data_IF_746533503121
#
_entry.id   IF_746533503121
#
_cell.length_a   1.000
_cell.length_b   1.000
_cell.length_c   1.000
_cell.angle_alpha   90.00
_cell.angle_beta   90.00
_cell.angle_gamma   90.00
#
_symmetry.space_group_name_H-M   'P 1'
#
loop_
_entity.id
_entity.type
_entity.pdbx_description
1 polymer ?
#
# COMPACT_ATOMS: atom_id res chain seq x y z
N UNK A 1 3.12 -20.35 14.51
CA UNK A 1 1.72 -20.66 15.26
C UNK A 1 0.92 -19.63 15.98
N UNK A 2 1.51 -18.01 16.26
CA UNK A 2 0.95 -16.51 17.28
C UNK A 2 0.14 -15.80 15.60
N UNK A 3 0.83 -16.25 14.99
CA UNK A 3 0.33 -15.01 13.95
C UNK A 3 -1.16 -15.82 13.11
N UNK A 4 -1.29 -16.76 13.13
CA UNK A 4 -2.28 -17.96 12.59
C UNK A 4 -3.70 -17.86 13.64
N UNK A 5 -3.44 -17.17 15.20
CA UNK A 5 -4.02 -17.02 16.08
C UNK A 5 -4.68 -15.80 16.37
N UNK A 6 -3.76 -15.07 15.40
CA UNK A 6 -4.36 -13.52 15.71
C UNK A 6 -5.54 -13.38 14.70
N UNK A 7 -5.30 -14.14 13.40
CA UNK A 7 -6.06 -13.60 12.39
C UNK A 7 -5.47 -12.71 10.84
N UNK A 8 -4.33 -12.16 11.14
CA UNK A 8 -3.82 -11.05 10.34
C UNK A 8 -3.70 -11.76 9.07
N UNK A 9 -3.46 -12.57 9.12
CA UNK A 9 -3.04 -13.57 7.51
C UNK A 9 -4.80 -13.48 6.82
N UNK A 10 -5.89 -12.74 6.94
CA UNK A 10 -6.60 -12.80 6.63
C UNK A 10 -7.40 -11.42 6.78
N UNK A 11 -6.42 -10.31 6.90
CA UNK A 11 -7.49 -9.06 7.18
C UNK A 11 -7.51 -8.69 5.60
N UNK A 12 -7.11 -9.15 4.88
CA UNK A 12 -7.12 -8.67 3.15
C UNK A 12 -6.83 -9.81 2.08
N UNK A 13 -7.22 -9.76 1.11
CA UNK A 13 -6.88 -10.66 -0.10
C UNK A 13 -5.01 -10.48 -0.57
N UNK A 14 -4.46 -9.38 -0.02
CA UNK A 14 -2.97 -9.81 -0.18
C UNK A 14 -2.41 -10.17 0.94
N UNK A 15 -2.58 -10.42 2.13
CA UNK A 15 -2.30 -11.19 3.49
C UNK A 15 -3.06 -12.59 3.40
N UNK A 16 -3.83 -12.73 2.66
CA UNK A 16 -4.38 -14.11 2.44
C UNK A 16 -3.41 -14.85 1.12
N UNK A 17 -3.40 -14.19 0.20
CA UNK A 17 -2.55 -14.48 -0.69
C UNK A 17 -1.01 -14.57 -0.59
N UNK A 18 -0.31 -14.04 0.41
CA UNK A 18 0.98 -13.78 1.27
C UNK A 18 0.79 -14.93 1.87
N UNK A 19 -0.42 -15.50 2.81
CA UNK A 19 0.16 -16.75 3.53
C UNK A 19 0.58 -17.83 2.76
N UNK A 20 -0.74 -17.86 1.73
CA UNK A 20 -0.55 -19.12 1.05
C UNK A 20 0.70 -19.00 0.31
N UNK A 21 1.37 -17.47 -0.48
CA UNK A 21 2.87 -17.92 -0.85
C UNK A 21 3.79 -18.29 0.28
N UNK A 22 3.72 -18.08 1.12
CA UNK A 22 4.50 -18.45 2.39
C UNK A 22 4.29 -19.89 2.81
N UNK A 23 2.93 -20.35 2.97
CA UNK A 23 2.76 -21.93 2.72
C UNK A 23 3.33 -23.00 1.46
N UNK A 24 3.34 -22.47 0.52
CA UNK A 24 3.58 -22.85 -1.10
C UNK A 24 5.18 -22.59 -0.81
N UNK A 25 5.70 -21.78 -0.43
CA UNK A 25 7.48 -21.64 -0.45
C UNK A 25 7.74 -22.62 0.45
N UNK A 26 7.43 -22.75 1.90
CA UNK A 26 7.87 -23.66 2.84
C UNK A 26 7.92 -25.11 2.06
N UNK A 27 6.80 -25.27 1.68
CA UNK A 27 6.17 -26.85 0.86
C UNK A 27 7.38 -27.07 -0.15
N UNK A 28 7.92 -26.33 -1.31
CA UNK A 28 8.51 -26.04 -2.13
C UNK A 28 10.15 -25.96 -1.79
N UNK A 29 10.43 -25.52 -0.61
CA UNK A 29 11.68 -25.93 -0.29
C UNK A 29 12.05 -26.80 0.93
N UNK A 30 10.94 -27.46 1.51
CA UNK A 30 11.03 -28.74 2.17
C UNK A 30 10.87 -30.34 1.66
N UNK A 31 10.13 -30.12 0.71
CA UNK A 31 9.59 -31.33 0.04
C UNK A 31 10.43 -32.00 -0.27
N UNK A 32 10.23 -33.39 -0.16
CA UNK A 32 11.07 -34.40 -0.53
C UNK A 32 11.20 -35.14 -1.75
N UNK A 33 9.65 -35.06 -1.94
CA UNK A 33 9.08 -35.84 -3.20
C UNK A 33 7.97 -35.09 -3.90
N UNK A 34 8.60 -34.28 -4.10
CA UNK A 34 7.32 -33.44 -5.24
C UNK A 34 6.22 -33.07 -5.27
N UNK A 35 5.85 -32.89 -3.56
CA UNK A 35 4.33 -32.93 -3.03
C UNK A 35 3.64 -31.34 -3.33
N UNK A 36 4.68 -30.16 -3.75
CA UNK A 36 3.79 -29.26 -3.96
C UNK A 36 3.08 -29.01 -5.12
N UNK A 37 3.07 -29.84 -6.25
CA UNK A 37 1.98 -30.10 -6.98
C UNK A 37 0.65 -30.47 -6.59
N UNK A 38 0.54 -30.65 -5.17
CA UNK A 38 -1.01 -31.09 -4.71
C UNK A 38 -0.95 -29.53 -3.96
N UNK A 39 -0.14 -28.87 -4.05
CA UNK A 39 -0.75 -27.95 -2.72
C UNK A 39 -1.83 -27.00 -3.29
N UNK A 40 -2.04 -26.72 -4.10
CA UNK A 40 -3.63 -26.13 -4.23
C UNK A 40 -4.80 -26.78 -4.28
N UNK A 41 -4.80 -28.17 -4.41
CA UNK A 41 -5.83 -28.62 -4.04
C UNK A 41 -6.08 -28.78 -2.70
N UNK A 42 -4.70 -29.00 -1.91
CA UNK A 42 -4.79 -29.10 -0.15
C UNK A 42 -5.19 -27.93 -0.16
N UNK A 43 -4.68 -26.27 -0.62
CA UNK A 43 -5.05 -25.34 -0.34
C UNK A 43 -6.34 -24.77 -0.37
N UNK A 44 -7.28 -25.60 -1.30
CA UNK A 44 -8.74 -25.16 -1.97
C UNK A 44 -9.14 -26.31 -0.59
N UNK A 45 -9.09 -27.61 -0.08
CA UNK A 45 -9.82 -28.26 0.94
C UNK A 45 -9.30 -27.56 2.19
N UNK A 46 -8.52 -26.62 2.47
CA UNK A 46 -8.09 -26.01 3.38
C UNK A 46 -9.15 -24.79 3.32
N UNK A 47 -8.90 -23.90 2.70
CA UNK A 47 -10.09 -22.58 2.23
C UNK A 47 -11.80 -23.61 2.52
N UNK A 48 -12.10 -24.19 2.16
CA UNK A 48 -13.29 -24.93 2.05
C UNK A 48 -14.35 -25.06 3.63
N UNK A 49 -13.54 -24.86 4.29
CA UNK A 49 -13.99 -25.40 6.14
C UNK A 49 -13.70 -23.82 6.43
N UNK A 50 -14.58 -23.94 7.39
CA UNK A 50 -14.95 -22.15 8.15
C UNK A 50 -14.29 -22.62 9.63
N UNK A 51 -13.61 -21.32 9.95
CA UNK A 51 -12.54 -20.90 10.81
C UNK A 51 -13.60 -20.96 12.00
N UNK A 52 -13.67 -21.77 13.38
CA UNK A 52 -14.67 -21.53 14.76
C UNK A 52 -13.96 -21.49 15.50
N UNK A 53 -12.58 -20.87 15.82
CA UNK A 53 -12.07 -20.48 17.14
C UNK A 53 -12.98 -19.65 17.97
N UNK A 54 -13.14 -20.23 18.98
CA UNK A 54 -14.30 -19.73 20.05
C UNK A 54 -13.38 -18.24 20.73
N UNK A 55 -11.98 -18.38 20.27
CA UNK A 55 -11.52 -17.05 20.79
C UNK A 55 -11.15 -15.82 20.12
N UNK A 56 -11.71 -15.78 19.00
CA UNK A 56 -11.69 -14.90 17.59
C UNK A 56 -13.14 -14.20 17.75
N UNK A 57 -12.97 -13.02 18.14
CA UNK A 57 -14.90 -12.23 17.69
C UNK A 57 -15.39 -12.62 16.93
N UNK A 58 -16.75 -12.65 16.85
CA UNK A 58 -17.45 -12.95 16.16
C UNK A 58 -17.64 -11.89 14.57
N UNK A 59 -17.20 -10.67 14.74
CA UNK A 59 -17.01 -9.79 13.66
C UNK A 59 -15.73 -10.38 13.04
N UNK A 60 -14.64 -10.69 13.54
CA UNK A 60 -13.67 -11.11 12.83
C UNK A 60 -13.58 -12.65 12.13
N UNK A 61 -14.48 -13.36 12.94
CA UNK A 61 -14.69 -14.75 12.36
C UNK A 61 -15.48 -14.44 10.60
N UNK A 62 -16.01 -13.90 10.50
CA UNK A 62 -17.48 -13.42 10.01
C UNK A 62 -16.20 -12.85 8.35
N UNK A 63 -15.24 -11.69 8.94
CA UNK A 63 -14.67 -11.26 7.73
C UNK A 63 -13.76 -12.33 7.19
N UNK A 64 -12.89 -13.08 8.64
CA UNK A 64 -12.51 -14.79 7.81
C UNK A 64 -12.69 -15.37 6.86
N UNK A 65 -14.44 -15.95 7.26
CA UNK A 65 -14.72 -16.47 6.58
C UNK A 65 -15.27 -15.73 4.95
N UNK A 66 -15.46 -14.89 5.19
CA UNK A 66 -15.98 -13.77 3.70
C UNK A 66 -14.51 -14.34 2.91
N UNK A 67 -13.63 -13.88 3.37
CA UNK A 67 -12.42 -13.45 2.47
C UNK A 67 -11.98 -14.98 2.58
N UNK A 68 -12.03 -16.43 2.88
CA UNK A 68 -11.60 -17.53 2.74
C UNK A 68 -12.57 -18.19 1.38
N UNK A 69 -13.83 -17.64 1.61
CA UNK A 69 -14.94 -18.14 0.77
C UNK A 69 -14.37 -17.75 -0.96
N UNK A 70 -14.25 -15.86 -0.58
CA UNK A 70 -13.37 -14.95 -1.81
C UNK A 70 -12.88 -15.95 -2.45
N UNK A 71 -11.32 -16.33 -1.63
CA UNK A 71 -10.20 -16.80 -1.97
C UNK A 71 -10.71 -18.36 -2.85
N UNK A 72 -11.66 -18.80 -1.60
CA UNK A 72 -11.70 -20.44 -2.30
C UNK A 72 -12.58 -20.01 -3.91
N UNK A 73 -13.28 -19.15 -3.95
CA UNK A 73 -14.36 -19.32 -5.44
C UNK A 73 -12.85 -18.88 -6.47
N UNK A 74 -12.31 -17.71 -6.33
CA UNK A 74 -11.09 -17.67 -7.22
C UNK A 74 -10.28 -19.05 -7.45
N UNK A 75 -10.36 -19.82 -6.60
CA UNK A 75 -9.23 -20.63 -6.64
C UNK A 75 -10.14 -22.24 -7.63
N UNK A 76 -11.48 -21.95 -7.61
CA UNK A 76 -12.39 -22.73 -7.69
C UNK A 76 -12.88 -22.49 -9.55
N UNK A 77 -13.01 -21.28 -9.67
CA UNK A 77 -13.49 -20.77 -10.88
C UNK A 77 -11.99 -20.24 -11.97
N UNK A 78 -10.80 -19.71 -11.23
CA UNK A 78 -9.93 -19.13 -11.98
C UNK A 78 -8.34 -19.47 -11.71
N UNK A 79 -8.29 -20.99 -10.87
CA UNK A 79 -7.13 -21.96 -10.88
C UNK A 79 -5.89 -21.29 -11.68
N UNK A 80 -5.97 -20.70 -13.00
CA UNK A 80 -5.30 -20.43 -13.80
C UNK A 80 -4.21 -18.99 -13.22
N UNK A 81 -5.38 -18.16 -12.36
CA UNK A 81 -4.55 -16.93 -11.48
C UNK A 81 -3.37 -17.25 -10.56
N UNK A 82 -3.76 -18.16 -9.65
CA UNK A 82 -2.84 -18.50 -8.93
C UNK A 82 -1.52 -19.85 -9.53
N UNK A 83 -1.61 -20.79 -10.78
CA UNK A 83 -0.87 -21.32 -11.03
C UNK A 83 0.02 -20.27 -12.16
N UNK A 84 -0.53 -19.59 -12.46
CA UNK A 84 0.85 -18.85 -13.33
C UNK A 84 1.50 -17.95 -12.23
N UNK A 85 1.08 -17.74 -11.12
CA UNK A 85 1.77 -16.87 -9.78
C UNK A 85 2.61 -17.82 -9.66
N UNK A 86 2.38 -19.03 -9.36
CA UNK A 86 3.53 -19.91 -8.66
C UNK A 86 4.58 -20.39 -9.79
N UNK A 87 4.03 -20.40 -10.92
CA UNK A 87 5.06 -20.88 -12.15
C UNK A 87 6.24 -19.76 -12.28
N UNK A 88 5.90 -18.40 -11.69
CA UNK A 88 7.16 -17.03 -11.69
C UNK A 88 7.85 -17.58 -10.41
N UNK A 89 9.06 -17.10 -11.32
CA UNK A 89 10.52 -17.79 -10.44
C UNK A 89 10.77 -16.21 -9.11
N UNK A 90 10.02 -15.34 -9.28
CA UNK A 90 10.22 -14.37 -8.30
C UNK A 90 8.19 -14.13 -7.90
N UNK A 91 7.77 -15.55 -7.55
CA UNK A 91 6.06 -15.58 -7.14
C UNK A 91 6.13 -14.32 -5.71
N UNK A 92 6.98 -14.86 -5.23
CA UNK A 92 6.94 -13.81 -3.40
C UNK A 92 6.94 -12.34 -3.42
N UNK A 93 7.39 -12.15 -5.11
CA UNK A 93 7.91 -10.51 -5.02
C UNK A 93 6.51 -9.86 -4.99
N UNK A 94 6.48 -8.60 -4.56
CA UNK A 94 5.16 -7.54 -4.28
C UNK A 94 4.29 -7.38 -5.62
N UNK A 95 5.31 -7.24 -6.56
CA UNK A 95 4.79 -7.05 -7.99
C UNK A 95 3.86 -8.37 -8.39
N UNK A 96 4.13 -9.09 -8.07
CA UNK A 96 3.40 -10.51 -8.88
C UNK A 96 2.24 -10.50 -7.90
N UNK A 97 2.37 -10.31 -6.30
CA UNK A 97 0.89 -10.19 -6.05
C UNK A 97 -0.03 -9.13 -6.20
N UNK A 98 0.55 -8.28 -6.22
CA UNK A 98 -0.47 -7.15 -7.13
C UNK A 98 -0.96 -7.36 -9.24
N UNK A 99 -0.12 -7.78 -9.21
CA UNK A 99 -0.63 -8.74 -10.80
C UNK A 99 -1.52 -9.73 -10.34
N UNK A 100 -1.40 -10.39 -9.49
CA UNK A 100 -2.10 -11.57 -9.06
C UNK A 100 -3.52 -11.03 -8.98
N UNK A 101 -3.46 -9.92 -7.61
CA UNK A 101 -5.07 -9.31 -6.93
C UNK A 101 -5.45 -8.76 -8.53
N UNK A 102 -4.81 -7.72 -9.04
CA UNK A 102 -5.42 -7.04 -10.77
C UNK A 102 -5.91 -8.34 -11.74
N UNK A 103 -5.60 -9.37 -11.85
CA UNK A 103 -5.91 -10.47 -12.23
C UNK A 103 -7.39 -10.82 -11.62
N UNK A 104 -7.45 -11.01 -10.41
CA UNK A 104 -8.73 -10.66 -9.75
C UNK A 104 -10.05 -9.90 -9.98
N UNK A 105 -9.48 -8.97 -9.60
CA UNK A 105 -10.06 -8.02 -10.14
C UNK A 105 -10.85 -7.37 -11.67
N UNK A 106 -10.01 -8.02 -12.77
CA UNK A 106 -10.37 -7.93 -13.51
C UNK A 106 -11.24 -8.98 -14.30
N UNK A 107 -10.88 -10.11 -13.33
CA UNK A 107 -11.81 -11.53 -13.79
C UNK A 107 -13.55 -10.95 -12.95
N UNK A 108 -13.47 -10.45 -11.96
CA UNK A 108 -14.85 -9.70 -11.50
C UNK A 108 -15.58 -8.72 -12.22
N UNK A 109 -14.69 -7.61 -13.21
CA UNK A 109 -15.54 -7.00 -13.77
C UNK A 109 -15.81 -7.69 -14.89
N UNK A 110 -15.32 -8.50 -15.43
CA UNK A 110 -15.90 -9.51 -16.63
C UNK A 110 -17.08 -10.38 -16.18
N UNK A 111 -17.16 -10.89 -15.03
CA UNK A 111 -18.15 -10.96 -14.23
C UNK A 111 -19.22 -10.77 -14.10
N UNK A 112 -18.94 -9.05 -13.61
CA UNK A 112 -19.74 -8.16 -13.80
C UNK A 112 -20.78 -7.40 -14.82
N UNK A 113 -19.75 -7.89 -16.28
CA UNK A 113 -20.76 -7.62 -17.43
C UNK A 113 -22.18 -8.14 -17.14
N UNK A 114 -21.84 -9.67 -17.15
CA UNK A 114 -23.72 -10.42 -16.97
C UNK A 114 -24.35 -10.00 -15.87
N UNK A 115 -24.63 -8.61 -15.51
CA UNK A 115 -24.86 -7.79 -14.03
C UNK A 115 -26.06 -8.08 -13.33
N UNK A 116 -27.05 -8.93 -13.87
CA UNK A 116 -27.76 -9.03 -13.26
C UNK A 116 -28.32 -9.96 -11.99
N UNK A 117 -27.60 -10.81 -12.04
CA UNK A 117 -27.49 -11.79 -11.22
C UNK A 117 -26.54 -12.22 -9.75
N UNK A 118 -25.63 -11.46 -9.38
CA UNK A 118 -24.41 -11.31 -8.60
C UNK A 118 -24.10 -10.36 -7.81
N UNK A 119 -25.08 -9.62 -6.28
CA UNK A 119 -24.76 -8.49 -6.16
C UNK A 119 -23.29 -8.49 -5.49
N UNK A 120 -23.12 -9.75 -4.82
CA UNK A 120 -22.53 -9.83 -3.95
C UNK A 120 -20.54 -9.70 -5.00
N UNK A 121 -20.65 -10.07 -5.68
CA UNK A 121 -19.26 -9.96 -6.97
C UNK A 121 -18.93 -8.76 -7.31
N UNK A 122 -19.96 -7.82 -6.90
CA UNK A 122 -20.34 -6.31 -7.46
C UNK A 122 -19.74 -5.46 -6.20
N UNK A 123 -20.23 -6.29 -4.93
CA UNK A 123 -19.55 -5.22 -3.84
C UNK A 123 -18.22 -5.65 -3.95
N UNK A 124 -17.47 -6.82 -3.94
CA UNK A 124 -15.86 -7.65 -3.61
C UNK A 124 -15.43 -6.70 -4.83
N UNK A 125 -15.68 -6.52 -5.97
CA UNK A 125 -15.11 -5.88 -6.83
C UNK A 125 -15.11 -4.20 -6.08
N UNK A 126 -16.51 -3.50 -5.89
CA UNK A 126 -15.77 -2.37 -5.82
C UNK A 126 -14.80 -2.30 -3.80
N UNK A 127 -15.11 -3.23 -3.30
CA UNK A 127 -14.43 -3.62 -2.03
C UNK A 127 -12.80 -3.36 -2.57
N UNK A 128 -12.83 -4.25 -3.65
CA UNK A 128 -11.36 -3.81 -4.07
C UNK A 128 -10.50 -2.71 -4.86
N UNK A 129 -11.46 -2.40 -5.53
CA UNK A 129 -11.48 -1.12 -5.58
C UNK A 129 -11.31 0.08 -4.93
N UNK A 130 -11.71 0.11 -3.77
CA UNK A 130 -11.56 1.51 -2.64
C UNK A 130 -10.54 0.81 -2.07
N UNK A 131 -10.15 -0.80 -1.88
CA UNK A 131 -9.01 -1.06 -0.79
C UNK A 131 -7.63 -1.38 -1.34
N UNK A 132 -7.45 -1.10 -2.60
CA UNK A 132 -6.17 -0.96 -3.49
C UNK A 132 -6.30 -0.39 -4.55
N UNK A 133 -7.12 0.67 -4.67
CA UNK A 133 -7.38 1.78 -5.82
C UNK A 133 -5.57 2.17 -6.06
N UNK A 134 -5.13 2.81 -5.26
CA UNK A 134 -3.44 2.65 -5.35
C UNK A 134 -2.66 1.40 -6.23
N UNK A 135 -2.88 0.55 -6.50
CA UNK A 135 -2.05 -0.72 -6.53
C UNK A 135 -2.74 -1.09 -8.56
N UNK A 136 -4.04 -0.25 -8.45
CA UNK A 136 -4.28 -0.62 -10.50
C UNK A 136 -4.68 0.75 -11.00
N UNK A 137 -4.49 1.33 -10.53
CA UNK A 137 -4.42 2.64 -11.03
C UNK A 137 -2.94 2.66 -11.99
N UNK A 138 -2.77 2.61 -13.38
CA UNK A 138 -1.64 2.37 -13.79
C UNK A 138 -0.41 3.59 -14.10
N UNK A 139 0.38 3.26 -13.09
CA UNK A 139 1.99 4.54 -12.64
C UNK A 139 2.17 5.10 -14.35
N UNK A 140 2.32 6.31 -14.85
CA UNK A 140 2.15 6.46 -15.70
C UNK A 140 4.06 5.96 -16.48
N UNK A 141 3.88 5.25 -17.60
CA UNK A 141 4.93 4.29 -18.00
C UNK A 141 5.99 5.72 -18.40
N UNK A 142 5.73 6.35 -18.36
CA UNK A 142 6.91 7.75 -19.04
C UNK A 142 6.65 8.93 -18.17
N UNK A 143 7.70 9.36 -17.53
CA UNK A 143 7.89 11.23 -17.65
C UNK A 143 7.15 11.79 -18.57
N UNK A 144 5.35 11.53 -18.40
CA UNK A 144 4.95 12.27 -19.81
C UNK A 144 5.38 13.58 -18.70
N UNK A 145 5.77 14.75 -19.30
CA UNK A 145 6.02 15.93 -18.83
C UNK A 145 5.26 16.48 -17.75
N UNK A 146 5.40 16.15 -16.31
CA UNK A 146 5.24 17.03 -15.23
C UNK A 146 5.34 18.04 -14.90
N UNK A 147 5.10 19.46 -15.58
CA UNK A 147 5.58 20.82 -15.71
C UNK A 147 5.32 20.96 -14.27
N UNK A 148 5.54 20.18 -13.05
CA UNK A 148 5.61 21.01 -11.82
C UNK A 148 6.47 21.26 -11.25
N UNK A 149 6.70 22.84 -11.34
CA UNK A 149 7.43 23.41 -10.85
C UNK A 149 6.97 24.04 -9.11
N UNK A 150 6.20 23.63 -8.41
CA UNK A 150 6.04 23.90 -6.91
C UNK A 150 5.19 22.60 -6.31
N UNK A 151 5.76 22.20 -5.03
CA UNK A 151 4.82 21.68 -4.10
C UNK A 151 3.51 21.29 -3.87
N UNK A 152 2.92 22.71 -3.90
CA UNK A 152 1.49 23.04 -4.23
C UNK A 152 0.70 22.10 -5.06
N UNK A 153 0.89 22.19 -6.35
CA UNK A 153 0.82 21.64 -7.47
C UNK A 153 0.28 19.94 -7.26
N UNK A 154 0.82 19.55 -6.72
CA UNK A 154 0.36 18.06 -6.76
C UNK A 154 -0.43 17.57 -5.98
N UNK A 155 -0.66 18.35 -4.38
CA UNK A 155 -1.66 18.55 -3.64
C UNK A 155 -3.30 18.52 -4.47
N UNK A 156 -3.80 17.41 -3.77
CA UNK A 156 -5.28 17.76 -3.85
C UNK A 156 -5.93 18.90 -3.92
N UNK A 157 -7.29 19.75 -4.88
CA UNK A 157 -7.97 21.00 -4.23
C UNK A 157 -8.74 21.15 -5.42
N UNK A 158 -9.77 22.22 -5.49
CA UNK A 158 -10.27 22.17 -6.37
C UNK A 158 -10.52 23.60 -7.68
N UNK A 159 -9.42 24.16 -7.18
CA UNK A 159 -8.41 24.76 -8.20
C UNK A 159 -7.45 25.31 -7.33
N UNK A 160 -6.27 26.06 -7.75
CA UNK A 160 -5.05 26.27 -7.29
C UNK A 160 -4.79 27.10 -6.27
N UNK A 161 -6.01 28.07 -5.97
CA UNK A 161 -6.02 29.36 -4.57
C UNK A 161 -6.11 27.69 -3.29
N UNK A 162 -6.91 26.68 -3.57
CA UNK A 162 -7.16 25.60 -2.77
C UNK A 162 -5.93 24.86 -2.28
N UNK A 163 -5.09 24.79 -3.44
CA UNK A 163 -3.86 23.70 -3.56
C UNK A 163 -3.16 24.78 -2.81
N UNK A 164 -2.44 26.60 -3.06
CA UNK A 164 -2.17 27.08 -2.40
C UNK A 164 -2.07 26.99 -0.98
N UNK A 165 -3.25 27.25 -0.44
CA UNK A 165 -3.92 27.20 0.99
C UNK A 165 -3.50 26.16 1.79
N UNK A 166 -3.56 25.33 0.67
CA UNK A 166 -3.93 23.58 1.81
C UNK A 166 -2.49 23.41 2.05
N UNK A 167 -1.13 23.97 0.92
CA UNK A 167 0.13 24.13 1.39
C UNK A 167 0.39 25.26 2.05
N UNK A 168 0.25 25.84 2.10
CA UNK A 168 0.32 27.19 3.31
C UNK A 168 -0.22 26.70 4.45
N UNK A 169 -1.18 26.29 5.06
CA UNK A 169 -2.09 25.34 6.08
C UNK A 169 -0.80 24.22 6.59
N UNK A 170 -0.20 23.41 5.32
CA UNK A 170 0.34 22.05 5.70
C UNK A 170 2.39 23.02 6.56
N UNK A 171 2.73 24.15 5.76
CA UNK A 171 4.06 25.07 6.51
C UNK A 171 3.92 25.28 8.07
N UNK A 172 2.08 26.06 8.11
CA UNK A 172 1.87 26.72 9.38
C UNK A 172 2.00 25.47 10.24
N UNK A 173 0.98 24.45 10.40
CA UNK A 173 1.79 23.22 10.96
C UNK A 173 2.82 23.08 10.93
N UNK A 174 3.54 22.27 9.92
CA UNK A 174 5.06 22.17 10.85
C UNK A 174 5.94 23.09 11.46
N UNK A 175 5.55 24.42 11.16
CA UNK A 175 6.17 25.49 11.97
C UNK A 175 5.47 25.29 13.35
N UNK A 176 4.62 25.35 13.71
CA UNK A 176 3.84 25.63 14.97
C UNK A 176 4.79 23.90 15.58
N UNK A 177 4.01 22.67 14.66
CA UNK A 177 5.33 21.54 15.93
C UNK A 177 6.98 21.55 15.77
N UNK A 178 7.31 22.56 15.09
CA UNK A 178 8.94 22.40 15.61
C UNK A 178 9.42 21.95 14.46
N UNK A 179 8.95 21.50 13.55
CA UNK A 179 9.69 21.07 12.01
C UNK A 179 10.62 21.50 11.10
N UNK A 180 10.26 22.87 10.92
CA UNK A 180 10.69 24.08 10.18
C UNK A 180 11.17 25.24 11.10
N UNK A 181 12.52 25.63 10.72
CA UNK A 181 12.75 27.30 11.27
C UNK A 181 12.73 27.78 10.36
N UNK A 182 13.27 28.79 10.34
CA UNK A 182 13.17 29.86 9.67
C UNK A 182 13.42 29.89 8.08
N UNK A 183 13.20 30.99 7.08
CA UNK A 183 13.61 30.93 5.54
C UNK A 183 14.96 30.88 5.63
N UNK A 184 15.57 30.02 4.63
CA UNK A 184 16.81 30.29 3.72
C UNK A 184 16.67 31.92 2.76
N UNK A 185 18.02 32.21 2.27
CA UNK A 185 17.84 33.58 1.83
C UNK A 185 16.57 33.21 0.34
N UNK A 186 16.87 32.43 -0.04
CA UNK A 186 16.00 31.58 -1.22
C UNK A 186 14.68 31.08 -1.20
N UNK A 187 14.24 31.88 0.27
CA UNK A 187 12.56 31.83 0.36
C UNK A 187 12.40 30.16 0.78
N UNK A 188 13.44 28.94 1.08
CA UNK A 188 13.15 27.73 1.67
C UNK A 188 12.93 27.95 3.09
N UNK A 189 12.27 26.87 3.80
CA UNK A 189 11.87 26.60 4.59
C UNK A 189 13.48 25.58 5.10
N UNK A 190 14.00 25.57 6.47
CA UNK A 190 15.11 24.79 6.99
C UNK A 190 14.56 24.00 7.89
N UNK A 191 14.41 22.73 7.47
CA UNK A 191 14.05 21.58 8.27
C UNK A 191 14.84 21.65 9.72
N UNK A 192 14.68 21.15 10.70
CA UNK A 192 14.99 21.41 11.80
C UNK A 192 15.72 20.00 12.38
N UNK A 193 15.20 18.85 11.77
CA UNK A 193 15.99 17.55 11.96
C UNK A 193 16.58 17.36 11.00
N UNK A 194 18.23 17.89 11.82
CA UNK A 194 18.99 17.00 10.45
C UNK A 194 19.90 16.24 10.49
N UNK A 195 19.57 15.54 11.71
CA UNK A 195 20.02 13.97 12.19
C UNK A 195 19.84 12.96 11.44
N UNK A 196 19.94 11.66 12.19
CA UNK A 196 19.39 9.86 11.25
C UNK A 196 17.74 10.28 11.31
N UNK A 197 17.31 10.76 11.95
CA UNK A 197 15.61 10.48 11.95
C UNK A 197 15.15 11.72 11.02
N UNK A 198 15.73 12.33 10.02
CA UNK A 198 15.44 13.71 9.17
C UNK A 198 14.54 13.26 7.85
N UNK A 199 15.34 12.06 7.76
CA UNK A 199 14.80 10.71 6.73
C UNK A 199 13.75 10.05 6.62
N UNK A 200 13.44 9.77 7.70
CA UNK A 200 12.36 8.86 7.85
C UNK A 200 11.14 10.01 8.59
N UNK A 201 11.18 11.17 8.75
CA UNK A 201 10.34 11.98 9.25
C UNK A 201 9.85 12.86 7.87
N UNK A 202 10.66 12.91 6.97
CA UNK A 202 9.90 13.82 5.62
C UNK A 202 9.92 12.56 4.49
N UNK A 203 10.45 11.11 4.25
CA UNK A 203 9.74 10.41 4.01
C UNK A 203 8.28 9.90 4.51
N UNK A 204 8.21 9.69 6.05
CA UNK A 204 6.80 9.37 6.47
C UNK A 204 5.52 10.31 6.31
N UNK A 205 6.37 12.17 6.33
CA UNK A 205 5.54 12.95 6.20
C UNK A 205 4.77 12.47 4.47
N UNK A 206 5.39 12.53 3.48
CA UNK A 206 4.88 11.74 2.02
C UNK A 206 4.11 10.95 1.97
N UNK A 207 4.74 9.84 2.70
CA UNK A 207 3.68 8.33 2.60
C UNK A 207 2.04 9.01 3.09
N UNK A 208 2.14 9.47 4.77
CA UNK A 208 0.68 9.86 5.38
C UNK A 208 -0.05 10.56 4.12
N UNK A 209 0.72 12.11 3.60
CA UNK A 209 0.28 13.07 2.69
C UNK A 209 -0.48 12.05 1.38
N UNK A 210 -0.19 11.07 1.06
CA UNK A 210 -0.11 9.83 -0.18
C UNK A 210 -1.33 9.28 0.49
N UNK A 211 -1.52 8.86 1.42
CA UNK A 211 -1.78 7.43 1.55
C UNK A 211 -3.34 7.99 2.57
N UNK A 212 -3.52 9.61 2.97
CA UNK A 212 -4.89 10.10 3.17
C UNK A 212 -5.39 10.88 1.82
N UNK A 213 -4.64 10.90 0.67
CA UNK A 213 -5.54 11.12 -0.49
C UNK A 213 -5.31 12.99 -0.62
N UNK A 214 -4.56 13.27 0.02
CA UNK A 214 -3.68 14.87 -0.01
C UNK A 214 -2.91 14.72 -1.64
N UNK A 215 -2.18 13.83 -1.93
CA UNK A 215 -1.47 13.29 -3.12
C UNK A 215 -2.39 12.67 -3.73
N UNK A 216 -3.28 12.94 -5.15
CA UNK A 216 -4.02 12.14 -5.86
C UNK A 216 -3.05 11.19 -6.68
N UNK A 217 -1.79 11.73 -7.55
CA UNK A 217 -0.91 11.26 -8.35
C UNK A 217 0.07 10.64 -7.84
N UNK A 218 0.71 9.38 -8.87
CA UNK A 218 1.56 8.78 -8.46
C UNK A 218 3.02 9.78 -8.89
N UNK A 219 3.87 10.13 -8.05
CA UNK A 219 4.49 10.84 -8.65
C UNK A 219 5.96 9.46 -8.70
N UNK A 220 7.21 10.55 -9.62
CA UNK A 220 8.99 9.08 -9.76
C UNK A 220 9.44 9.88 -8.40
N UNK A 221 10.24 8.84 -7.68
CA UNK A 221 11.26 9.77 -6.59
C UNK A 221 12.14 11.03 -7.28
N UNK A 222 12.30 10.57 -8.06
CA UNK A 222 13.37 12.23 -8.69
C UNK A 222 12.15 13.45 -8.25
N UNK A 223 11.11 12.98 -8.95
CA UNK A 223 10.41 13.96 -9.20
C UNK A 223 10.02 14.75 -7.95
N UNK A 224 9.40 13.76 -6.74
CA UNK A 224 8.99 13.93 -5.54
C UNK A 224 10.33 14.62 -4.52
N UNK A 225 11.47 14.05 -4.71
CA UNK A 225 12.58 15.00 -4.09
C UNK A 225 12.95 16.41 -4.66
N UNK A 226 12.88 16.40 -6.39
CA UNK A 226 12.94 17.96 -7.14
C UNK A 226 11.73 18.66 -6.32
N UNK A 227 10.57 18.59 -6.23
CA UNK A 227 9.30 19.01 -5.27
C UNK A 227 9.63 19.65 -3.81
N UNK A 228 10.00 18.86 -3.15
CA UNK A 228 10.74 18.99 -1.88
C UNK A 228 11.60 19.91 -1.88
N UNK A 229 12.59 20.04 -2.83
CA UNK A 229 13.61 20.73 -3.03
C UNK A 229 13.10 22.35 -3.38
N UNK A 230 11.83 22.52 -3.83
CA UNK A 230 11.87 23.53 -4.29
C UNK A 230 11.32 24.48 -2.96
N UNK A 231 11.20 24.05 -1.69
CA UNK A 231 10.37 24.51 -0.40
C UNK A 231 11.16 24.46 0.55
N UNK A 232 12.15 22.94 0.56
CA UNK A 232 12.74 22.47 1.90
C UNK A 232 14.15 22.76 1.86
N UNK A 233 15.10 23.10 2.41
CA UNK A 233 16.07 22.96 3.30
C UNK A 233 16.47 21.61 3.92
N UNK A 234 16.81 20.49 3.74
CA UNK A 234 16.85 19.42 4.22
C UNK A 234 18.15 18.73 4.74
N UNK A 235 19.33 19.14 4.09
CA UNK A 235 20.92 19.14 4.30
C UNK A 235 20.96 17.42 3.73
N UNK A 236 20.08 17.15 3.06
CA UNK A 236 20.58 15.40 2.93
C UNK A 236 21.36 15.58 1.57
N UNK A 237 22.19 14.52 1.01
CA UNK A 237 22.89 14.50 -0.25
C UNK A 237 21.81 13.93 -0.88
N UNK A 238 21.59 14.92 -2.11
CA UNK A 238 20.46 14.26 -3.28
C UNK A 238 20.09 13.09 -3.64
N UNK A 239 21.38 11.87 -3.42
CA UNK A 239 20.86 10.39 -3.96
C UNK A 239 20.24 9.84 -2.77
N UNK A 240 20.54 10.20 -1.35
CA UNK A 240 20.04 9.98 -0.02
C UNK A 240 18.57 10.24 -0.56
N UNK A 241 18.40 11.76 -0.55
CA UNK A 241 16.86 11.88 -0.34
C UNK A 241 15.80 10.97 -1.07
N UNK A 242 16.27 11.52 -2.91
CA UNK A 242 15.56 10.38 -3.41
C UNK A 242 15.59 9.03 -3.27
N UNK A 243 16.19 8.56 -2.46
CA UNK A 243 16.19 7.37 -2.33
C UNK A 243 15.20 6.64 -1.22
N UNK A 244 15.10 7.94 -0.75
CA UNK A 244 13.49 7.85 0.60
C UNK A 244 12.49 7.60 -0.15
N UNK A 245 12.21 8.28 -1.07
CA UNK A 245 10.83 8.28 -2.19
C UNK A 245 10.71 6.91 -2.80
N UNK A 246 11.61 6.03 -3.21
CA UNK A 246 11.35 5.08 -4.57
C UNK A 246 10.36 4.39 -3.37
N UNK A 247 9.81 3.59 -4.20
CA UNK A 247 8.01 2.42 -3.68
C UNK A 247 9.14 1.50 -2.54
N UNK A 248 10.15 0.76 -2.38
CA UNK A 248 10.63 0.11 -1.60
C UNK A 248 10.27 0.32 -0.41
N UNK A 249 10.66 1.70 -0.40
CA UNK A 249 11.17 2.30 1.30
C UNK A 249 9.54 3.09 1.49
N UNK A 250 9.24 3.80 0.71
CA UNK A 250 7.63 4.03 1.04
C UNK A 250 6.66 2.70 1.67
N UNK A 251 6.74 1.57 0.71
CA UNK A 251 6.43 0.26 1.50
C UNK A 251 6.45 -0.06 2.99
N UNK A 252 8.01 0.54 3.23
CA UNK A 252 8.12 -0.01 5.01
C UNK A 252 7.34 0.67 5.80
N UNK A 253 6.67 1.97 5.13
CA UNK A 253 5.72 2.32 6.08
C UNK A 253 4.38 2.07 6.54
N UNK A 254 4.24 0.96 5.76
CA UNK A 254 3.21 0.15 5.59
C UNK A 254 3.46 -1.20 6.66
N UNK A 255 3.37 -0.37 8.41
CA UNK A 255 3.91 -1.27 9.23
C UNK A 255 3.30 -1.77 10.50
N UNK A 256 3.29 -2.66 11.45
CA UNK A 256 2.67 -2.51 12.76
C UNK A 256 3.42 -1.98 13.70
N UNK A 257 2.58 -1.82 14.65
CA UNK A 257 2.62 -0.55 16.05
C UNK A 257 4.45 -1.24 16.61
N UNK A 258 4.41 -2.24 16.55
CA UNK A 258 5.99 -2.45 17.22
C UNK A 258 6.85 -2.44 16.51
N UNK A 259 6.75 -1.91 14.85
CA UNK A 259 7.92 -0.91 14.12
C UNK A 259 8.26 0.53 14.43
N UNK A 260 9.93 0.55 14.26
CA UNK A 260 10.13 2.02 14.61
C UNK A 260 9.22 2.79 13.80
N UNK A 261 9.10 2.73 12.10
CA UNK A 261 8.81 3.35 11.26
C UNK A 261 6.90 3.69 11.77
N UNK A 262 6.64 2.50 12.16
CA UNK A 262 5.17 3.62 12.58
C UNK A 262 4.52 4.82 13.85
N UNK A 263 5.78 4.60 14.39
CA UNK A 263 5.83 6.49 15.04
C UNK A 263 5.64 7.12 14.15
N UNK A 264 6.45 7.50 13.27
CA UNK A 264 7.15 8.55 12.16
C UNK A 264 5.58 8.49 11.29
N UNK A 265 4.79 7.68 11.12
CA UNK A 265 3.64 7.64 10.34
C UNK A 265 2.24 8.28 11.29
N UNK A 266 2.72 7.48 13.07
CA UNK A 266 1.21 8.38 13.51
C UNK A 266 1.75 9.87 13.76
N UNK A 267 2.40 10.12 14.02
CA UNK A 267 3.27 11.37 14.19
C UNK A 267 2.26 12.22 13.10
N UNK A 268 2.87 11.97 12.01
CA UNK A 268 2.43 12.54 10.19
C UNK A 268 0.95 12.28 10.85
N UNK A 269 0.39 11.43 10.77
CA UNK A 269 -1.18 11.49 10.82
C UNK A 269 -2.23 12.15 12.19
N UNK A 270 -1.07 12.54 12.95
CA UNK A 270 -2.09 13.65 13.78
C UNK A 270 -1.64 14.91 13.33
N UNK A 271 -0.47 15.17 12.63
CA UNK A 271 -0.06 16.67 12.15
C UNK A 271 -0.91 16.95 11.09
N UNK A 272 -1.09 16.17 10.28
CA UNK A 272 -2.28 16.17 9.07
C UNK A 272 -3.41 16.54 9.10
N UNK A 273 -3.86 16.20 10.11
CA UNK A 273 -5.63 15.66 10.64
C UNK A 273 -6.46 16.41 10.51
N UNK A 274 -6.07 18.18 10.37
CA UNK A 274 -6.69 18.75 9.88
C UNK A 274 -6.29 19.73 8.59
N UNK A 275 -5.91 18.80 7.59
CA UNK A 275 -5.51 19.37 6.41
C UNK A 275 -6.37 19.18 5.31
#
# INVERSE_FOLDING_TARGET
MAEELTGRFYDSELSCLNRMLILYYNRACFAIDGSEKYYLDEYQQHLSEPVTYWWIPASQLRRINSLRRRMLLVLSLRRDIFKDLLAKPDFLSLPRKIETIRRIRDWLTQQSGAAASKPELVAWRESLNAQYRYLFEATPKTASRYDFTDFYQVLTGRDEAEKKRKFESLVEILQKEGWLAGQTQDGRYRFRNRGKGSRLQIAALYYTLNMRGHIEQRLAAPLIASLFNTWLDHGLTQKSFEKIFQAEQQQTFNCSSSQPRFRYVKECELLIRGL
#
